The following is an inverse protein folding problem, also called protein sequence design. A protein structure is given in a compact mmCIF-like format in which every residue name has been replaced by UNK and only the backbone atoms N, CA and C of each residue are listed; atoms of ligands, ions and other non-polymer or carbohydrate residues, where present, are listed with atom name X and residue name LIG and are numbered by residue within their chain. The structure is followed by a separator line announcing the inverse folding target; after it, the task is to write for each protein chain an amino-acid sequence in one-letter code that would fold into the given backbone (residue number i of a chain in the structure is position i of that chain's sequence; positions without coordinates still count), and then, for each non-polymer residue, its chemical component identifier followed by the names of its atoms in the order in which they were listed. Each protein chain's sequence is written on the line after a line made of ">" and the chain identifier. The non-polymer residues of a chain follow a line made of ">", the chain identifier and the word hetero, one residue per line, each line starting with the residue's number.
data_IF_724821830470
#
_entry.id   IF_724821830470
#
_cell.length_a   1.000
_cell.length_b   1.000
_cell.length_c   1.000
_cell.angle_alpha   90.00
_cell.angle_beta   90.00
_cell.angle_gamma   90.00
#
_symmetry.space_group_name_H-M   'P 1'
#
loop_
_entity.id
_entity.type
_entity.pdbx_description
1 polymer ?
#
# COMPACT_ATOMS: atom_id res chain seq x y z
N UNK A 1 -3.58 -11.53 -10.93
CA UNK A 1 -3.20 -10.53 -10.13
C UNK A 1 -3.93 -8.92 -10.76
N UNK A 2 -5.01 -9.17 -12.02
CA UNK A 2 -5.28 -8.52 -12.78
C UNK A 2 -5.61 -6.72 -12.12
N UNK A 3 -5.56 -6.24 -11.24
CA UNK A 3 -5.92 -4.64 -10.81
C UNK A 3 -4.88 -4.41 -9.23
N UNK A 4 -4.01 -4.69 -10.43
CA UNK A 4 -2.56 -3.24 -9.78
C UNK A 4 -2.36 -2.18 -10.18
N UNK A 5 -1.85 -1.34 -9.00
CA UNK A 5 -2.06 0.16 -9.22
C UNK A 5 -0.81 0.70 -9.26
N UNK A 6 -0.03 1.50 -10.42
CA UNK A 6 1.58 1.90 -10.26
C UNK A 6 1.40 3.23 -10.06
N UNK A 7 2.47 3.34 -9.15
CA UNK A 7 2.83 5.27 -8.71
C UNK A 7 4.32 4.84 -9.45
N UNK A 8 4.45 5.64 -10.37
CA UNK A 8 6.32 6.19 -10.61
C UNK A 8 6.62 7.23 -9.85
N UNK A 9 7.92 6.72 -9.64
CA UNK A 9 8.92 7.89 -9.03
C UNK A 9 10.16 7.67 -9.45
N UNK A 10 10.88 8.71 -8.44
CA UNK A 10 12.86 8.81 -9.42
C UNK A 10 13.31 7.69 -8.57
N UNK A 11 14.01 6.65 -9.19
CA UNK A 11 14.33 5.22 -9.26
C UNK A 11 13.64 3.87 -8.94
N UNK A 12 12.21 4.02 -9.15
CA UNK A 12 11.62 3.14 -8.70
C UNK A 12 9.79 3.23 -8.73
N UNK A 13 9.13 2.29 -8.95
CA UNK A 13 7.92 2.52 -8.26
C UNK A 13 6.98 1.77 -7.56
N UNK A 14 5.84 2.37 -6.86
CA UNK A 14 5.29 1.83 -5.63
C UNK A 14 3.90 0.65 -6.45
N UNK A 15 3.57 -0.78 -6.22
CA UNK A 15 2.89 -1.21 -6.54
C UNK A 15 2.01 -1.45 -5.52
N UNK A 16 0.51 -0.93 -6.09
CA UNK A 16 -0.48 -0.91 -5.11
C UNK A 16 -1.74 -1.92 -5.07
N UNK A 17 -2.19 -3.02 -4.66
CA UNK A 17 -3.04 -3.75 -4.79
C UNK A 17 -4.29 -3.80 -3.73
N UNK A 18 -4.77 -5.00 -4.23
CA UNK A 18 -5.90 -5.56 -2.74
C UNK A 18 -5.66 -6.86 -3.20
N UNK A 19 -5.20 -7.45 -1.50
CA UNK A 19 -5.01 -8.65 -1.55
C UNK A 19 -5.99 -10.04 -1.89
N UNK A 20 -7.00 -9.49 -1.05
CA UNK A 20 -8.01 -10.00 0.05
C UNK A 20 -9.57 -9.06 -0.90
N UNK A 21 -10.72 -9.86 -0.77
CA UNK A 21 -12.19 -9.15 -0.67
C UNK A 21 -12.53 -8.22 0.66
N UNK A 22 -13.27 -7.35 0.57
CA UNK A 22 -13.36 -6.33 1.60
C UNK A 22 -13.99 -7.47 3.05
N UNK A 23 -13.84 -6.74 4.20
CA UNK A 23 -14.14 -7.66 4.95
C UNK A 23 -14.85 -6.74 5.84
N UNK A 24 -16.27 -7.02 6.47
CA UNK A 24 -16.84 -6.48 6.97
C UNK A 24 -16.66 -6.52 9.18
N UNK A 25 -16.15 -4.94 9.34
CA UNK A 25 -15.49 -5.37 11.01
C UNK A 25 -16.06 -3.92 11.47
N UNK A 26 -16.72 -4.36 12.69
CA UNK A 26 -16.99 -3.45 13.59
C UNK A 26 -18.39 -2.31 12.90
N UNK A 27 -19.26 -2.88 11.81
CA UNK A 27 -20.09 -2.12 11.22
C UNK A 27 -20.06 -1.82 9.79
N UNK A 28 -18.93 -1.48 9.38
CA UNK A 28 -17.73 -0.86 8.56
C UNK A 28 -16.99 -1.96 7.61
N UNK A 29 -17.67 -2.07 5.84
CA UNK A 29 -16.60 -2.40 5.10
C UNK A 29 -15.48 -2.13 4.88
N UNK A 30 -14.45 -3.04 4.95
CA UNK A 30 -13.16 -2.86 4.89
C UNK A 30 -12.05 -3.13 3.88
N UNK A 31 -11.42 -2.65 3.42
CA UNK A 31 -10.50 -2.71 2.49
C UNK A 31 -9.22 -2.76 2.91
N UNK A 32 -7.91 -3.46 2.81
CA UNK A 32 -7.04 -3.61 3.28
C UNK A 32 -6.14 -3.32 1.79
N UNK A 33 -5.62 -2.14 1.78
CA UNK A 33 -4.54 -2.23 0.07
C UNK A 33 -3.33 -2.11 0.50
N UNK A 34 -2.47 -3.24 0.02
CA UNK A 34 -1.18 -3.34 -0.05
C UNK A 34 -0.39 -2.31 -1.28
N UNK A 35 1.00 -2.05 -0.27
CA UNK A 35 1.64 -1.30 -1.12
C UNK A 35 3.30 -1.62 -1.20
N UNK A 36 3.59 -1.71 -2.35
CA UNK A 36 5.23 -2.52 -2.46
C UNK A 36 5.72 -1.87 -2.92
N UNK A 37 7.45 -1.29 -2.42
CA UNK A 37 8.16 -0.82 -3.23
C UNK A 37 9.06 -1.62 -4.15
N UNK A 38 8.86 -1.25 -5.28
CA UNK A 38 10.10 -1.83 -6.26
C UNK A 38 10.69 -0.67 -6.47
N UNK A 39 12.02 -1.22 -6.13
CA UNK A 39 13.35 -0.16 -6.36
C UNK A 39 14.89 -1.05 -6.09
N UNK A 40 15.92 -0.59 -6.96
CA UNK A 40 17.58 -1.61 -6.55
C UNK A 40 17.87 -1.29 -5.12
N UNK A 41 18.12 0.34 -5.42
CA UNK A 41 18.82 0.71 -4.37
C UNK A 41 18.70 1.12 -2.50
N UNK A 42 18.86 1.09 -2.15
CA UNK A 42 18.64 1.65 -0.15
C UNK A 42 17.68 3.27 -0.50
N UNK A 43 18.21 4.14 -0.85
CA UNK A 43 17.79 5.57 -0.95
C UNK A 43 16.82 5.74 -1.44
N UNK A 44 16.55 4.77 -2.81
CA UNK A 44 15.32 5.20 -3.94
C UNK A 44 14.60 4.19 -2.46
N UNK A 45 14.87 3.26 -2.07
CA UNK A 45 13.52 2.70 -1.33
C UNK A 45 12.92 3.34 -0.62
N UNK A 46 13.81 4.13 0.66
CA UNK A 46 13.99 5.15 1.63
C UNK A 46 12.67 6.37 1.12
N UNK A 47 12.75 6.77 -0.66
CA UNK A 47 11.71 7.52 -0.96
C UNK A 47 10.65 6.72 -1.14
N UNK A 48 10.43 5.42 -1.85
CA UNK A 48 9.13 4.97 -1.81
C UNK A 48 8.31 5.00 -0.83
N UNK A 49 9.47 4.72 0.37
CA UNK A 49 8.82 4.75 1.76
C UNK A 49 7.89 6.07 2.25
N UNK A 50 8.59 7.06 2.40
CA UNK A 50 8.16 7.94 2.24
C UNK A 50 6.74 8.17 1.37
N UNK A 51 6.99 8.48 0.84
CA UNK A 51 5.23 8.51 -0.46
C UNK A 51 4.48 7.24 -0.01
N UNK A 52 4.71 6.06 0.32
CA UNK A 52 3.59 5.57 1.43
C UNK A 52 3.40 5.93 2.70
N UNK A 53 3.94 6.32 3.51
CA UNK A 53 3.83 7.21 4.57
C UNK A 53 2.74 8.24 4.22
N UNK A 54 3.18 9.11 3.82
CA UNK A 54 2.35 10.49 3.14
C UNK A 54 1.33 10.16 2.68
N UNK A 55 0.87 8.76 1.78
CA UNK A 55 -0.42 8.26 1.55
C UNK A 55 -1.60 7.76 3.02
N UNK A 56 -0.53 7.56 3.83
CA UNK A 56 -1.18 7.32 5.44
C UNK A 56 -1.03 6.08 5.25
N UNK A 57 -0.33 5.06 4.26
CA UNK A 57 0.17 3.22 4.54
C UNK A 57 0.90 3.57 5.77
N UNK A 58 1.06 2.33 6.65
CA UNK A 58 1.71 1.95 7.82
C UNK A 58 2.38 0.54 7.54
N UNK A 59 2.93 0.49 8.31
CA UNK A 59 4.00 -1.05 8.03
C UNK A 59 3.36 -1.98 8.97
N UNK A 60 3.34 -3.37 8.39
CA UNK A 60 3.09 -4.58 9.45
C UNK A 60 4.03 -4.32 10.34
N UNK A 61 5.26 -4.15 10.68
CA UNK A 61 6.15 -4.17 11.88
C UNK A 61 6.86 -5.38 11.75
N UNK A 62 6.35 -6.28 10.40
CA UNK A 62 7.22 -7.31 10.26
C UNK A 62 7.82 -7.81 8.69
N UNK A 63 7.84 -6.62 7.43
CA UNK A 63 8.51 -6.92 6.50
C UNK A 63 8.83 -5.59 6.20
N UNK A 64 9.66 -5.24 5.82
CA UNK A 64 10.62 -3.92 5.70
C UNK A 64 9.76 -3.00 4.64
N UNK A 65 9.57 -3.73 3.44
CA UNK A 65 9.09 -3.13 2.28
C UNK A 65 7.99 -3.68 2.36
N UNK A 66 6.92 -3.83 2.70
CA UNK A 66 5.37 -4.07 2.59
C UNK A 66 4.42 -3.40 3.52
N UNK A 67 3.81 -2.30 3.02
CA UNK A 67 3.08 -1.01 3.63
C UNK A 67 1.27 -1.16 3.41
N UNK A 68 0.73 -1.68 4.44
CA UNK A 68 -0.47 -1.69 3.89
C UNK A 68 -1.60 -0.56 4.49
N UNK A 69 -2.73 -0.14 4.10
CA UNK A 69 -3.69 0.88 4.58
C UNK A 69 -4.94 0.53 4.53
N UNK A 70 -5.80 0.63 5.56
CA UNK A 70 -7.28 0.06 5.63
C UNK A 70 -8.04 1.56 5.04
N UNK A 71 -8.84 1.41 4.01
CA UNK A 71 -10.26 2.11 3.84
C UNK A 71 -10.86 1.73 3.92
N UNK A 72 -12.47 2.40 5.11
CA UNK A 72 -13.76 2.08 5.15
C UNK A 72 -14.12 2.16 3.96
N UNK A 73 -15.33 1.32 2.99
CA UNK A 73 -16.01 1.40 2.30
C UNK A 73 -17.25 2.22 2.53
N UNK A 74 -17.68 3.56 2.61
CA UNK A 74 -18.54 4.19 2.61
C UNK A 74 -19.50 3.82 1.50
N UNK A 75 -20.70 2.84 1.53
CA UNK A 75 -21.09 2.79 0.12
C UNK A 75 -22.49 3.89 -0.04
N UNK A 76 -22.37 4.92 -0.44
CA UNK A 76 -23.31 6.38 -0.65
C UNK A 76 -23.93 5.48 -1.86
#
# INVERSE_FOLDING_TARGET
>A
MDKSKKINFIGGYLELFVPLPPIYEFGDWKIRVIGKIVASDETTKAEGKKILIQKGFTTNGNKENEFYKIIDLDFV
#
